data_IF_371798321001
#
_entry.id   IF_371798321001
#
_cell.length_a   1.000
_cell.length_b   1.000
_cell.length_c   1.000
_cell.angle_alpha   90.00
_cell.angle_beta   90.00
_cell.angle_gamma   90.00
#
_symmetry.space_group_name_H-M   'P 1'
#
loop_
_entity.id
_entity.type
_entity.pdbx_description
1 polymer ?
#
# COMPACT_ATOMS: atom_id res chain seq x y z
N UNK A 1 24.18 -1.75 69.24
CA UNK A 1 24.92 -1.86 68.05
C UNK A 1 23.60 -2.55 67.24
N UNK A 2 23.44 -2.03 66.08
CA UNK A 2 22.87 -2.16 64.72
C UNK A 2 21.13 -2.32 64.57
N UNK A 3 20.54 -1.91 63.55
CA UNK A 3 19.41 -1.87 62.87
C UNK A 3 19.18 -3.13 62.02
N UNK A 4 18.01 -3.77 61.42
CA UNK A 4 17.40 -2.70 60.22
C UNK A 4 16.42 -2.30 60.60
N UNK A 5 15.86 -1.07 59.62
CA UNK A 5 14.72 -0.68 58.75
C UNK A 5 14.92 -1.02 57.55
N UNK A 6 14.26 -2.06 56.48
CA UNK A 6 13.57 -2.21 55.26
C UNK A 6 12.11 -2.17 54.85
N UNK A 7 11.73 -0.37 54.86
CA UNK A 7 10.62 -0.73 54.07
C UNK A 7 10.54 -0.71 52.98
N UNK A 8 10.13 -1.85 52.66
CA UNK A 8 9.45 -2.25 51.41
C UNK A 8 9.00 -1.43 50.46
N UNK A 9 9.42 -0.72 49.55
CA UNK A 9 7.98 -0.14 48.52
C UNK A 9 8.57 0.67 47.38
N UNK A 10 8.81 -0.23 46.47
CA UNK A 10 9.00 -0.48 44.98
C UNK A 10 7.33 0.28 44.62
N UNK A 11 7.36 1.77 44.74
CA UNK A 11 6.41 2.06 43.48
C UNK A 11 7.32 2.58 42.41
N UNK A 12 7.13 1.74 41.20
CA UNK A 12 7.19 1.80 39.62
C UNK A 12 6.26 2.63 39.53
N UNK A 13 7.24 4.51 39.27
CA UNK A 13 5.67 4.97 38.73
C UNK A 13 5.59 5.32 37.47
N UNK A 14 4.30 5.12 37.10
CA UNK A 14 4.04 5.72 35.60
C UNK A 14 4.92 5.72 34.60
N UNK A 15 4.98 4.19 33.63
CA UNK A 15 5.30 4.38 32.17
C UNK A 15 4.21 5.23 31.43
N UNK A 16 4.66 6.37 31.06
CA UNK A 16 4.10 7.45 29.90
C UNK A 16 4.36 7.04 28.82
N UNK A 17 3.64 6.13 28.34
CA UNK A 17 3.62 5.30 27.12
C UNK A 17 2.31 5.89 26.54
N UNK A 18 2.78 6.50 25.26
CA UNK A 18 1.83 6.56 23.86
C UNK A 18 2.19 7.48 23.09
N UNK A 19 2.43 8.68 23.14
CA UNK A 19 2.93 9.55 22.55
C UNK A 19 3.98 9.62 21.62
N UNK A 20 5.35 8.94 22.12
CA UNK A 20 6.70 8.81 21.75
C UNK A 20 6.18 7.80 20.46
N UNK A 21 5.54 7.17 20.61
CA UNK A 21 5.20 5.58 19.93
C UNK A 21 4.88 6.05 18.29
N UNK A 22 3.77 7.16 18.23
CA UNK A 22 3.30 7.58 17.28
C UNK A 22 4.25 8.34 16.44
N UNK A 23 4.73 9.40 17.03
CA UNK A 23 5.67 10.25 16.49
C UNK A 23 7.06 9.71 16.06
N UNK A 24 6.99 8.30 16.32
CA UNK A 24 8.27 7.44 15.65
C UNK A 24 7.96 7.17 14.15
N UNK A 25 6.23 6.57 14.20
CA UNK A 25 5.71 5.81 13.88
C UNK A 25 5.44 7.15 12.16
N UNK A 26 5.64 8.21 12.59
CA UNK A 26 5.79 9.50 11.29
C UNK A 26 7.03 9.63 10.84
N UNK A 27 8.47 9.12 11.55
CA UNK A 27 9.12 10.13 11.01
C UNK A 27 10.28 9.23 10.09
N UNK A 28 10.45 7.93 9.56
CA UNK A 28 10.84 7.57 8.63
C UNK A 28 10.19 5.98 8.48
N UNK A 29 10.01 5.84 6.73
CA UNK A 29 9.07 5.10 6.23
C UNK A 29 9.99 3.71 5.80
N UNK A 30 10.23 3.01 5.96
CA UNK A 30 11.01 1.74 5.67
C UNK A 30 11.01 1.60 3.82
N UNK A 31 9.98 1.61 3.29
CA UNK A 31 9.19 1.22 2.09
C UNK A 31 9.97 2.47 1.19
N UNK A 32 10.02 3.60 1.46
CA UNK A 32 10.48 4.61 1.18
C UNK A 32 12.28 4.87 0.91
N UNK A 33 12.81 3.89 1.72
CA UNK A 33 14.24 3.74 1.87
C UNK A 33 14.59 2.95 0.85
N UNK A 34 13.86 1.61 0.61
CA UNK A 34 13.78 1.14 -0.67
C UNK A 34 14.03 1.43 -2.01
N UNK A 35 13.51 2.59 -2.24
CA UNK A 35 13.23 3.41 -3.62
C UNK A 35 15.01 3.88 -4.42
N UNK A 36 15.01 3.61 -5.26
CA UNK A 36 16.31 3.81 -6.15
C UNK A 36 16.26 5.28 -6.22
N UNK A 37 17.33 6.22 -7.36
CA UNK A 37 17.12 7.33 -7.18
C UNK A 37 16.26 7.44 -9.20
N UNK A 38 16.06 6.21 -9.93
CA UNK A 38 15.11 5.93 -10.60
C UNK A 38 13.62 6.43 -10.47
N UNK A 39 13.51 5.89 -9.20
CA UNK A 39 12.17 6.08 -8.66
C UNK A 39 11.64 7.09 -7.96
N UNK A 40 12.57 8.35 -8.41
CA UNK A 40 12.14 9.39 -7.11
C UNK A 40 10.53 10.02 -7.78
N UNK A 41 10.48 10.10 -9.24
CA UNK A 41 8.68 10.42 -9.73
C UNK A 41 7.67 9.36 -8.89
N UNK A 42 8.07 8.46 -8.73
CA UNK A 42 7.11 7.75 -8.07
C UNK A 42 7.24 7.93 -6.60
N UNK A 43 8.23 8.30 -5.45
CA UNK A 43 8.29 8.62 -4.46
C UNK A 43 7.80 10.20 -4.20
N UNK A 44 7.87 10.93 -5.13
CA UNK A 44 6.93 12.33 -4.91
C UNK A 44 5.99 11.58 -5.65
N UNK A 45 5.01 10.84 -6.41
CA UNK A 45 3.80 10.43 -6.33
C UNK A 45 2.92 10.11 -4.97
N UNK A 46 3.68 8.95 -4.58
CA UNK A 46 3.39 8.58 -2.99
C UNK A 46 3.43 9.24 -2.01
N UNK A 47 4.40 10.59 -1.91
CA UNK A 47 4.16 11.18 -1.11
C UNK A 47 3.05 12.76 -0.83
N UNK A 48 2.40 13.09 -2.50
CA UNK A 48 1.74 13.49 -2.89
C UNK A 48 0.10 12.97 -2.78
N UNK A 49 -0.18 11.82 -3.35
CA UNK A 49 -0.62 10.75 -3.10
C UNK A 49 -1.75 10.76 -1.82
N UNK A 50 -2.73 11.64 -1.40
CA UNK A 50 -3.72 11.61 -0.33
C UNK A 50 -4.61 10.34 -0.16
N UNK A 51 -4.71 9.97 1.42
CA UNK A 51 -5.79 8.88 1.56
C UNK A 51 -7.18 9.30 1.66
N UNK A 52 -8.32 8.72 1.12
CA UNK A 52 -9.39 9.80 0.82
C UNK A 52 -10.59 10.05 2.12
N UNK A 53 -9.86 9.06 2.77
CA UNK A 53 -10.35 9.51 4.51
C UNK A 53 -9.43 9.70 5.72
N UNK A 54 -8.16 10.26 5.58
CA UNK A 54 -7.05 10.67 6.58
C UNK A 54 -6.00 12.10 6.26
N UNK A 55 -6.24 12.19 4.82
CA UNK A 55 -5.38 13.77 4.65
C UNK A 55 -3.95 12.91 4.65
N UNK A 56 -3.44 11.79 4.81
CA UNK A 56 -1.67 11.24 5.12
C UNK A 56 -1.65 10.87 3.46
N UNK A 57 -0.48 10.74 3.81
CA UNK A 57 -0.38 10.24 2.00
C UNK A 57 -0.42 8.74 2.14
N UNK A 58 -0.42 8.13 1.00
CA UNK A 58 -0.26 6.85 1.08
C UNK A 58 0.33 5.90 1.51
N UNK A 59 1.73 6.38 1.70
CA UNK A 59 3.15 5.86 2.35
C UNK A 59 2.69 5.87 3.90
N UNK A 60 2.70 6.96 4.73
CA UNK A 60 2.56 7.07 5.46
C UNK A 60 1.22 6.21 6.26
N UNK A 61 0.38 6.11 5.60
CA UNK A 61 -0.94 5.40 5.92
C UNK A 61 -0.34 4.02 5.82
N UNK A 62 0.27 3.25 5.38
CA UNK A 62 0.99 1.56 5.02
C UNK A 62 1.58 1.64 6.40
N UNK A 63 2.70 2.41 6.69
CA UNK A 63 3.75 2.41 8.07
C UNK A 63 2.35 2.00 8.99
N UNK A 64 1.60 3.16 9.22
CA UNK A 64 0.65 3.09 10.51
C UNK A 64 0.17 1.72 10.57
N UNK A 65 -0.91 1.40 9.14
CA UNK A 65 -1.82 0.42 9.62
C UNK A 65 -0.65 -1.30 9.82
N UNK A 66 0.84 -1.12 9.06
CA UNK A 66 1.60 -2.42 9.37
C UNK A 66 2.02 -2.21 10.93
N UNK A 67 2.38 -1.26 11.34
CA UNK A 67 2.43 -0.49 13.21
C UNK A 67 1.12 -1.36 13.77
N UNK A 68 0.09 -0.73 13.57
CA UNK A 68 -1.32 -1.01 14.63
C UNK A 68 -1.08 -3.06 14.30
N UNK A 69 -1.06 -3.50 12.63
CA UNK A 69 -1.23 -5.02 12.91
C UNK A 69 -0.04 -5.80 13.81
N UNK A 70 1.05 -5.51 14.12
CA UNK A 70 2.08 -5.89 15.21
C UNK A 70 1.24 -5.83 16.66
N UNK A 71 0.72 -4.61 16.56
CA UNK A 71 0.36 -4.63 18.25
C UNK A 71 -1.44 -5.56 17.93
N UNK A 72 -1.84 -6.03 17.02
CA UNK A 72 -3.45 -7.01 17.62
C UNK A 72 -2.57 -8.04 17.79
N UNK A 73 -3.69 -9.30 18.17
CA UNK A 73 -3.54 -10.90 19.01
C UNK A 73 -3.37 -11.59 17.39
N UNK A 74 -2.15 -12.17 17.12
CA UNK A 74 -2.00 -13.26 16.50
C UNK A 74 -3.09 -14.14 16.24
N UNK A 75 -3.50 -14.49 17.59
CA UNK A 75 -5.07 -15.23 17.34
C UNK A 75 -6.38 -14.90 17.06
N UNK A 76 -6.26 -13.85 16.83
CA UNK A 76 -7.71 -12.84 16.18
C UNK A 76 -7.84 -13.34 15.04
N UNK A 77 -8.26 -14.76 14.77
CA UNK A 77 -8.70 -15.55 13.46
C UNK A 77 -10.04 -15.27 12.75
N UNK A 78 -11.02 -14.89 13.72
CA UNK A 78 -12.44 -14.69 13.64
C UNK A 78 -13.04 -14.02 12.32
N UNK A 79 -13.61 -14.36 11.77
CA UNK A 79 -14.58 -13.58 10.79
C UNK A 79 -15.45 -12.59 11.35
N UNK A 80 -15.21 -11.21 11.31
CA UNK A 80 -16.19 -10.05 11.63
C UNK A 80 -17.28 -10.62 10.49
N UNK A 81 -18.93 -10.56 11.17
CA UNK A 81 -19.87 -10.98 10.38
C UNK A 81 -21.01 -9.95 11.04
N UNK A 82 -20.59 -8.96 11.69
CA UNK A 82 -21.34 -7.94 12.34
C UNK A 82 -21.34 -6.41 11.59
N UNK A 83 -20.97 -6.20 10.16
CA UNK A 83 -20.19 -4.70 9.71
C UNK A 83 -21.61 -4.15 9.62
N UNK A 84 -21.29 -2.93 9.85
CA UNK A 84 -22.64 -2.27 9.43
C UNK A 84 -22.90 -2.19 8.26
N UNK A 85 -24.22 -1.70 7.80
CA UNK A 85 -24.24 -1.41 5.95
C UNK A 85 -23.14 -0.76 5.27
N UNK A 86 -22.75 0.59 6.18
CA UNK A 86 -21.72 1.47 5.64
C UNK A 86 -20.28 0.99 5.13
N UNK A 87 -20.08 0.28 6.43
CA UNK A 87 -18.59 -0.73 5.96
C UNK A 87 -18.85 -1.47 5.38
N UNK A 88 -19.82 -2.12 4.82
CA UNK A 88 -20.04 -3.70 3.66
C UNK A 88 -19.93 -2.43 2.28
N UNK A 89 -20.34 -1.24 1.81
CA UNK A 89 -21.00 -0.09 0.65
C UNK A 89 -18.97 0.30 0.86
N UNK A 90 -18.43 0.70 1.92
CA UNK A 90 -17.18 1.19 1.54
C UNK A 90 -16.05 -0.47 1.07
N UNK A 91 -16.42 -1.70 1.79
CA UNK A 91 -16.05 -3.16 1.18
C UNK A 91 -15.79 -2.89 -0.15
N UNK A 92 -17.59 -2.97 -0.67
CA UNK A 92 -17.69 -3.11 -1.78
C UNK A 92 -16.96 -2.22 -2.60
N UNK A 93 -17.03 -0.94 -2.62
CA UNK A 93 -16.37 0.18 -3.18
C UNK A 93 -14.36 0.25 -3.64
N UNK A 94 -13.98 -0.76 -2.29
CA UNK A 94 -12.57 -1.24 -2.83
C UNK A 94 -12.58 -2.12 -3.35
N UNK A 95 -13.38 -3.04 -3.36
CA UNK A 95 -13.44 -4.12 -4.16
C UNK A 95 -13.43 -4.15 -5.67
N UNK A 96 -14.21 -2.74 -5.82
CA UNK A 96 -14.76 -2.49 -7.39
C UNK A 96 -13.25 -2.51 -7.83
N UNK A 97 -11.98 -1.45 -7.46
CA UNK A 97 -11.05 -0.87 -7.22
C UNK A 97 -10.31 -1.74 -7.56
N UNK A 98 -10.31 -2.73 -7.05
CA UNK A 98 -9.25 -4.48 -6.79
C UNK A 98 -10.06 -5.06 -8.58
N UNK A 99 -10.50 -5.41 -8.70
CA UNK A 99 -11.42 -5.82 -9.66
C UNK A 99 -10.81 -5.04 -11.07
N UNK A 100 -10.90 -3.55 -11.03
CA UNK A 100 -10.69 -2.80 -11.91
C UNK A 100 -8.60 -3.27 -12.24
N UNK A 101 -8.05 -3.20 -11.12
CA UNK A 101 -6.85 -2.93 -11.42
C UNK A 101 -6.85 -4.91 -12.07
N UNK A 102 -6.98 -5.78 -11.58
CA UNK A 102 -7.11 -7.11 -12.39
C UNK A 102 -7.68 -7.08 -13.70
N UNK A 103 -8.30 -6.55 -14.34
CA UNK A 103 -8.83 -6.32 -15.56
C UNK A 103 -7.99 -5.62 -15.87
N UNK A 104 -7.27 -4.44 -15.78
CA UNK A 104 -6.18 -3.60 -16.29
C UNK A 104 -5.17 -4.24 -16.29
N UNK A 105 -4.56 -5.16 -15.20
CA UNK A 105 -3.43 -5.76 -15.54
C UNK A 105 -3.53 -7.17 -16.88
N UNK A 106 -4.59 -7.72 -17.05
CA UNK A 106 -4.36 -8.25 -18.26
C UNK A 106 -4.61 -7.34 -19.51
N UNK A 107 -5.33 -6.54 -19.24
CA UNK A 107 -4.98 -5.59 -20.91
C UNK A 107 -3.25 -4.93 -21.35
N UNK A 108 -2.53 -4.88 -19.88
CA UNK A 108 -1.24 -4.75 -20.04
C UNK A 108 -0.32 -5.63 -20.11
N UNK A 109 -0.35 -6.62 -19.58
CA UNK A 109 -0.05 -8.00 -20.21
C UNK A 109 -0.03 -8.43 -21.89
N UNK A 110 -1.21 -7.68 -22.01
CA UNK A 110 -1.45 -8.10 -23.61
C UNK A 110 -1.12 -7.34 -24.47
N UNK A 111 -0.97 -5.77 -23.85
CA UNK A 111 -0.34 -5.00 -25.02
C UNK A 111 1.21 -5.16 -24.94
N UNK A 112 2.05 -5.27 -23.58
CA UNK A 112 3.56 -6.04 -23.84
C UNK A 112 3.76 -6.72 -24.63
N UNK A 113 2.78 -8.06 -24.53
CA UNK A 113 2.79 -9.35 -26.00
C UNK A 113 2.55 -8.96 -27.13
N UNK A 114 2.14 -8.25 -27.39
CA UNK A 114 1.59 -7.16 -28.69
C UNK A 114 3.11 -6.34 -29.26
N UNK A 115 3.40 -5.87 -28.18
CA UNK A 115 4.59 -4.93 -28.27
C UNK A 115 5.71 -5.68 -28.28
N UNK A 116 6.07 -6.40 -27.83
CA UNK A 116 7.19 -7.32 -27.88
C UNK A 116 7.27 -8.25 -29.23
N UNK A 117 5.81 -8.51 -29.66
CA UNK A 117 5.47 -9.14 -30.85
C UNK A 117 6.32 -8.57 -32.72
N UNK A 118 5.32 -7.24 -31.60
CA UNK A 118 6.02 -6.04 -32.81
C UNK A 118 7.42 -5.54 -33.05
N UNK A 119 7.87 -5.42 -32.61
CA UNK A 119 9.04 -4.86 -32.56
C UNK A 119 10.19 -5.63 -33.18
N UNK A 120 9.53 -7.25 -33.75
CA UNK A 120 10.38 -7.67 -35.19
C UNK A 120 9.87 -7.58 -36.70
N UNK A 121 8.57 -7.01 -36.75
CA UNK A 121 8.18 -6.56 -37.57
C UNK A 121 9.11 -5.22 -38.54
N UNK A 122 9.21 -5.40 -40.02
CA UNK A 122 9.13 -4.29 -40.54
C UNK A 122 8.39 -3.34 -40.57
N UNK A 123 7.63 -3.35 -40.27
CA UNK A 123 6.07 -2.10 -40.66
C UNK A 123 6.66 -1.43 -39.18
N UNK A 124 7.36 -0.16 -39.56
CA UNK A 124 7.41 0.81 -38.12
C UNK A 124 6.09 1.46 -37.87
N UNK A 125 5.50 1.94 -38.41
CA UNK A 125 3.94 2.08 -38.21
C UNK A 125 3.17 1.58 -36.78
N UNK A 126 3.29 0.07 -37.46
CA UNK A 126 2.65 -0.50 -36.40
C UNK A 126 3.27 -1.47 -35.00
N UNK A 127 4.91 -0.75 -35.53
CA UNK A 127 5.56 -1.00 -33.80
C UNK A 127 5.25 0.46 -33.03
N UNK A 128 5.56 1.31 -33.74
CA UNK A 128 4.77 2.52 -32.44
C UNK A 128 3.62 2.77 -32.27
N UNK A 129 2.55 1.91 -32.72
CA UNK A 129 1.25 1.91 -32.54
C UNK A 129 1.61 1.15 -31.32
N UNK A 130 1.86 0.05 -31.92
CA UNK A 130 1.95 -0.71 -30.26
C UNK A 130 2.37 -0.78 -28.95
N UNK A 131 4.14 -0.01 -29.27
CA UNK A 131 4.01 1.03 -28.35
C UNK A 131 3.40 1.95 -27.56
N UNK A 132 3.08 2.43 -28.16
CA UNK A 132 2.21 3.54 -27.49
C UNK A 132 0.57 3.26 -26.56
N UNK A 133 0.43 2.58 -27.53
CA UNK A 133 -0.94 1.21 -26.59
C UNK A 133 -0.44 0.79 -25.44
N UNK A 134 1.06 -0.32 -25.41
CA UNK A 134 1.52 -0.67 -24.55
C UNK A 134 2.16 0.72 -23.11
N UNK A 135 2.97 1.56 -23.26
CA UNK A 135 2.45 2.79 -22.54
C UNK A 135 1.68 3.27 -21.81
N UNK A 136 0.16 3.38 -23.04
CA UNK A 136 -1.07 4.02 -22.14
C UNK A 136 -1.77 2.46 -21.41
N UNK A 137 -1.44 1.72 -21.97
CA UNK A 137 -2.28 0.29 -20.58
C UNK A 137 -1.07 0.22 -19.14
N UNK A 138 0.15 0.90 -19.42
CA UNK A 138 1.47 0.48 -18.62
C UNK A 138 0.61 1.89 -17.38
N UNK A 139 0.41 3.16 -17.92
CA UNK A 139 0.01 4.06 -17.21
C UNK A 139 -1.60 3.65 -16.74
N UNK A 140 -2.43 3.40 -17.32
CA UNK A 140 -3.25 2.77 -16.82
C UNK A 140 -3.55 1.81 -15.29
N UNK A 141 -2.50 1.25 -15.83
CA UNK A 141 -2.16 0.13 -14.38
C UNK A 141 -1.86 0.57 -13.54
N UNK A 142 -0.50 1.48 -13.53
CA UNK A 142 0.06 1.92 -12.79
C UNK A 142 -0.73 3.19 -11.81
N UNK A 143 -1.95 3.86 -12.69
CA UNK A 143 -2.83 4.34 -11.73
C UNK A 143 -4.00 3.34 -10.94
N UNK A 144 -4.48 2.10 -11.77
CA UNK A 144 -4.94 1.23 -10.91
C UNK A 144 -4.43 0.66 -9.62
N UNK A 145 -3.09 0.31 -9.79
CA UNK A 145 -2.40 -0.38 -8.80
C UNK A 145 -2.10 0.58 -7.74
N UNK A 146 -2.34 2.09 -7.90
CA UNK A 146 -2.37 2.91 -6.69
C UNK A 146 -3.07 2.65 -6.48
N UNK A 147 -4.67 3.24 -6.79
CA UNK A 147 -5.90 3.67 -6.40
C UNK A 147 -6.74 2.42 -5.86
N UNK A 148 -6.21 1.18 -6.08
CA UNK A 148 -6.28 -0.28 -5.28
C UNK A 148 -5.63 -0.36 -4.00
N UNK A 149 -4.52 -0.13 -3.96
CA UNK A 149 -3.76 0.34 -2.57
C UNK A 149 -4.35 1.02 -1.35
N UNK A 150 -4.36 2.90 -2.16
CA UNK A 150 -5.20 3.85 -1.66
C UNK A 150 -6.38 2.91 -1.32
N UNK A 151 -7.27 2.93 -1.77
CA UNK A 151 -8.65 2.48 -1.24
C UNK A 151 -8.92 0.74 -0.13
N UNK A 152 -7.93 0.05 -0.51
CA UNK A 152 -7.57 -1.35 0.58
C UNK A 152 -6.79 -0.21 1.98
N UNK A 153 -6.00 0.63 2.22
CA UNK A 153 -5.32 1.24 3.24
C UNK A 153 -6.44 2.27 3.65
N UNK A 154 -7.31 2.67 3.14
CA UNK A 154 -8.31 3.86 3.12
C UNK A 154 -9.35 2.99 3.97
N UNK A 155 -9.65 1.83 4.12
CA UNK A 155 -10.64 0.44 4.46
C UNK A 155 -10.12 0.30 5.90
N UNK A 156 -8.98 -0.17 5.84
CA UNK A 156 -8.19 -0.88 7.09
C UNK A 156 -8.04 0.50 7.97
N UNK A 157 -7.73 1.59 7.72
CA UNK A 157 -7.17 2.64 8.61
C UNK A 157 -9.33 3.49 8.96
N UNK A 158 -10.03 3.40 8.54
CA UNK A 158 -11.25 3.69 9.02
C UNK A 158 -12.08 2.58 9.38
N UNK A 159 -11.60 1.26 9.27
CA UNK A 159 -12.33 0.32 9.96
C UNK A 159 -10.65 -0.95 10.51
N UNK A 160 -9.91 -0.40 11.54
CA UNK A 160 -8.89 -1.02 12.00
C UNK A 160 -9.62 -1.95 12.72
N UNK A 161 -11.04 -2.72 13.03
CA UNK A 161 -11.15 -4.20 13.43
C UNK A 161 -11.78 -4.87 12.59
N UNK A 162 -12.41 -4.40 11.31
CA UNK A 162 -12.97 -5.05 10.64
C UNK A 162 -12.66 -6.21 9.80
N UNK A 163 -11.52 -6.38 9.58
CA UNK A 163 -10.56 -7.73 9.56
C UNK A 163 -9.71 -8.61 10.52
N UNK A 164 -9.48 -9.99 10.28
CA UNK A 164 -8.67 -10.70 11.47
C UNK A 164 -7.63 -10.02 11.32
N UNK A 165 -6.86 -10.45 12.56
CA UNK A 165 -5.49 -10.28 11.61
C UNK A 165 -4.56 -10.78 11.02
N UNK A 166 -4.91 -12.17 10.52
CA UNK A 166 -3.71 -12.27 9.26
C UNK A 166 -4.61 -12.00 7.89
N UNK A 167 -6.09 -11.71 7.77
CA UNK A 167 -6.59 -10.79 6.54
C UNK A 167 -5.37 -9.36 6.69
N UNK A 168 -6.01 -8.92 7.51
CA UNK A 168 -5.15 -7.75 7.80
C UNK A 168 -3.29 -7.87 7.11
N UNK A 169 -3.12 -8.85 7.55
CA UNK A 169 -1.62 -8.87 6.86
C UNK A 169 -1.49 -8.75 5.65
N UNK A 170 -2.56 -9.90 4.86
CA UNK A 170 -2.58 -10.42 3.77
C UNK A 170 -3.06 -8.76 3.25
N UNK A 171 -3.59 -8.22 3.35
CA UNK A 171 -4.51 -7.15 2.32
C UNK A 171 -3.25 -6.35 2.88
N UNK A 172 -2.16 -5.95 3.74
CA UNK A 172 -0.74 -4.50 3.54
C UNK A 172 -0.06 -5.75 2.71
N UNK A 173 0.48 -7.06 2.50
CA UNK A 173 0.93 -7.82 1.54
C UNK A 173 0.25 -7.17 0.57
N UNK A 174 -0.69 -7.51 -0.14
CA UNK A 174 -1.27 -6.98 -1.19
C UNK A 174 -0.98 -5.71 -2.04
N UNK A 175 -1.42 -4.66 -0.36
CA UNK A 175 -0.89 -3.40 -0.93
C UNK A 175 0.61 -3.36 -1.11
N UNK A 176 1.41 -3.80 -0.52
CA UNK A 176 2.49 -3.63 -1.08
C UNK A 176 3.13 -4.66 -2.00
N UNK A 177 2.28 -5.25 -2.79
CA UNK A 177 2.74 -5.83 -4.17
C UNK A 177 2.10 -4.69 -5.15
N UNK A 178 1.19 -4.47 -4.58
CA UNK A 178 0.84 -3.24 -5.52
C UNK A 178 1.56 -2.22 -6.07
N UNK A 179 2.35 -1.62 -4.76
CA UNK A 179 3.08 -0.67 -5.03
C UNK A 179 4.05 -0.94 -5.62
N UNK A 180 4.92 -2.01 -5.65
CA UNK A 180 5.84 -2.73 -6.48
C UNK A 180 5.38 -3.04 -7.87
N UNK A 181 3.89 -3.19 -8.20
CA UNK A 181 4.21 -3.48 -9.71
C UNK A 181 3.94 -1.78 -9.93
N UNK A 182 3.59 -0.99 -9.16
CA UNK A 182 3.17 0.42 -9.74
C UNK A 182 4.68 1.32 -10.18
N UNK A 183 5.47 0.69 -9.41
CA UNK A 183 7.00 1.44 -9.09
C UNK A 183 7.60 0.45 -10.19
N UNK A 184 7.00 -0.43 -10.65
CA UNK A 184 7.70 -1.33 -12.31
C UNK A 184 7.10 -0.62 -13.26
N UNK A 185 6.02 -0.48 -13.05
CA UNK A 185 5.29 0.10 -14.30
C UNK A 185 5.70 1.61 -14.69
N UNK A 186 5.92 2.25 -13.32
CA UNK A 186 6.31 3.61 -13.55
C UNK A 186 7.79 3.90 -14.25
N UNK A 187 9.01 2.72 -14.28
CA UNK A 187 9.45 2.87 -14.50
C UNK A 187 9.64 2.29 -15.97
N UNK A 188 9.59 1.24 -16.10
CA UNK A 188 8.80 0.80 -18.29
C UNK A 188 8.29 1.99 -18.73
N UNK A 189 7.69 2.89 -18.41
CA UNK A 189 7.05 4.32 -18.93
C UNK A 189 8.29 5.61 -19.07
N UNK A 190 8.86 5.44 -17.81
CA UNK A 190 10.23 6.85 -18.00
C UNK A 190 11.27 6.01 -18.96
N UNK A 191 11.91 4.42 -19.22
CA UNK A 191 12.30 3.89 -20.29
C UNK A 191 11.88 4.09 -21.77
N UNK A 192 10.54 4.08 -21.66
CA UNK A 192 10.24 3.60 -22.69
C UNK A 192 9.77 5.68 -23.36
N UNK A 193 9.84 6.88 -22.98
CA UNK A 193 9.96 7.97 -22.78
C UNK A 193 11.47 8.12 -23.09
N UNK A 194 12.43 7.86 -23.11
CA UNK A 194 13.47 8.30 -22.99
C UNK A 194 14.14 7.78 -24.67
#
# INVERSE_FOLDING_TARGET
MSRPSSSGSNKSDGSNKSTDSYASVLSDDSYMATLRPIDNEFRNMLQHIQALNTSRSLAKQRKIVSHETKKRDPADTERRTDWTPQMEADYDAYKAKVDVLSAVKARQEASEKAAKASSKSKDLAAQERARLQALADDEAWLNAAIAAANARLGFMTKYPNALSTPSTQTHIKAVQDNLNSAKQAQREIQIQRQ
#
